data_IF_112134433170
#
_entry.id   IF_112134433170
#
_cell.length_a   1.000
_cell.length_b   1.000
_cell.length_c   1.000
_cell.angle_alpha   90.00
_cell.angle_beta   90.00
_cell.angle_gamma   90.00
#
_symmetry.space_group_name_H-M   'P 1'
#
loop_
_entity.id
_entity.type
_entity.pdbx_description
1 polymer ?
#
# COMPACT_ATOMS: atom_id res chain seq x y z
N UNK A 1 -14.72 6.99 8.46
CA UNK A 1 -13.14 6.88 8.30
C UNK A 1 -12.44 6.63 9.23
N UNK A 2 -11.46 4.95 9.46
CA UNK A 2 -10.54 4.66 10.47
C UNK A 2 -9.60 5.19 10.20
N UNK A 3 -8.87 5.66 11.10
CA UNK A 3 -7.16 6.18 11.39
C UNK A 3 -6.93 5.30 13.15
N UNK A 4 -5.83 4.11 12.74
CA UNK A 4 -5.44 3.36 13.54
C UNK A 4 -3.87 3.38 13.92
N UNK A 5 -3.33 4.60 13.16
CA UNK A 5 -1.77 4.86 13.00
C UNK A 5 -0.53 4.73 14.31
N UNK A 6 -0.61 3.17 14.94
CA UNK A 6 0.16 3.22 15.68
C UNK A 6 -0.92 2.52 17.08
N UNK A 7 -2.09 2.76 17.00
CA UNK A 7 -3.22 2.05 17.54
C UNK A 7 -3.27 0.95 17.73
N UNK A 8 -4.21 0.40 18.46
CA UNK A 8 -5.46 -1.38 18.21
C UNK A 8 -6.75 -1.39 17.67
N UNK A 9 -6.86 -2.11 16.72
CA UNK A 9 -8.43 -1.69 16.75
C UNK A 9 -8.66 -3.32 15.87
N UNK A 10 -9.76 -4.23 16.50
CA UNK A 10 -9.36 -5.54 16.30
C UNK A 10 -11.13 -5.90 15.53
N UNK A 11 -11.58 -6.98 14.83
CA UNK A 11 -12.73 -7.17 14.25
C UNK A 11 -13.11 -5.95 13.64
N UNK A 12 -12.81 -5.12 12.98
CA UNK A 12 -13.05 -4.32 12.08
C UNK A 12 -13.93 -4.71 11.09
N UNK A 13 -15.10 -3.84 10.65
CA UNK A 13 -15.55 -4.54 8.78
C UNK A 13 -15.58 -3.14 8.04
N UNK A 14 -14.60 -3.15 7.13
CA UNK A 14 -14.56 -2.38 6.27
C UNK A 14 -15.32 -2.46 5.17
N UNK A 15 -16.29 -1.77 5.05
CA UNK A 15 -17.74 -1.68 4.41
C UNK A 15 -16.89 -0.83 3.01
N UNK A 16 -17.44 -0.78 1.83
CA UNK A 16 -17.02 -0.14 0.50
C UNK A 16 -17.46 1.24 0.88
N UNK A 17 -16.53 2.13 0.30
CA UNK A 17 -16.29 3.37 0.91
C UNK A 17 -15.77 3.45 2.00
N UNK A 18 -14.95 2.84 2.81
CA UNK A 18 -14.65 3.46 3.88
C UNK A 18 -12.98 3.93 3.79
N UNK A 19 -12.48 4.89 4.49
CA UNK A 19 -11.79 5.43 4.44
C UNK A 19 -10.49 4.57 5.73
N UNK A 20 -10.12 3.75 5.07
CA UNK A 20 -8.75 3.39 6.23
C UNK A 20 -7.74 3.90 5.98
N UNK A 21 -7.25 4.60 7.19
CA UNK A 21 -5.69 5.70 7.35
C UNK A 21 -4.66 4.39 8.33
N UNK A 22 -3.41 4.21 7.93
CA UNK A 22 -2.97 3.50 8.94
C UNK A 22 -1.38 3.43 8.37
N UNK A 23 -0.77 2.52 9.39
CA UNK A 23 0.77 2.47 8.95
C UNK A 23 1.20 0.91 9.34
N UNK A 24 2.43 0.42 9.16
CA UNK A 24 3.11 -0.54 9.92
C UNK A 24 3.57 -0.48 11.17
N UNK A 25 4.02 0.58 11.94
CA UNK A 25 4.52 1.25 12.86
C UNK A 25 3.49 0.64 13.82
N UNK A 26 3.71 -0.05 15.09
CA UNK A 26 3.49 0.59 16.23
C UNK A 26 1.41 -0.01 16.01
N UNK A 27 1.03 -0.78 14.87
CA UNK A 27 -0.23 -0.97 14.82
C UNK A 27 -0.59 -2.35 14.99
N UNK A 28 -1.71 -2.60 15.57
CA UNK A 28 -2.51 -3.97 15.41
C UNK A 28 -3.63 -3.80 15.05
N UNK A 29 -3.88 -4.17 13.59
CA UNK A 29 -5.49 -3.88 12.74
C UNK A 29 -5.69 -5.45 12.47
N UNK A 30 -6.96 -5.76 12.73
CA UNK A 30 -7.83 -6.69 11.74
C UNK A 30 -9.21 -6.69 11.57
N UNK A 31 -10.13 -7.30 10.66
CA UNK A 31 -10.94 -6.94 10.24
C UNK A 31 -10.76 -7.98 8.55
N UNK A 32 -12.32 -7.23 8.28
CA UNK A 32 -12.55 -7.77 7.09
C UNK A 32 -12.99 -6.86 5.91
N UNK A 33 -12.65 -6.74 5.00
CA UNK A 33 -12.91 -6.19 4.09
C UNK A 33 -13.94 -6.81 3.00
N UNK A 34 -14.36 -6.03 1.50
CA UNK A 34 -14.57 -6.98 0.33
C UNK A 34 -13.98 -7.80 -0.29
N UNK A 35 -12.44 -7.79 -0.10
CA UNK A 35 -11.47 -8.62 -0.69
C UNK A 35 -10.93 -10.06 0.58
N UNK A 36 -11.64 -10.23 1.93
CA UNK A 36 -11.77 -11.09 2.46
C UNK A 36 -11.27 -10.45 4.17
N UNK A 37 -10.76 -11.46 4.87
CA UNK A 37 -9.65 -10.95 5.96
C UNK A 37 -8.74 -10.28 5.61
N UNK A 38 -8.20 -9.04 6.22
CA UNK A 38 -6.79 -8.54 6.54
C UNK A 38 -6.34 -7.95 7.77
N UNK A 39 -4.96 -7.84 7.67
CA UNK A 39 -4.24 -7.17 9.11
C UNK A 39 -3.37 -6.52 8.68
N UNK A 40 -3.02 -5.99 10.10
CA UNK A 40 -1.49 -5.08 10.76
C UNK A 40 -1.07 -5.57 11.73
N UNK A 41 -0.17 -6.82 11.65
CA UNK A 41 0.46 -6.70 12.81
C UNK A 41 2.05 -7.32 12.67
N UNK A 42 2.91 -7.14 14.15
CA UNK A 42 4.34 -6.99 13.87
C UNK A 42 5.12 -6.35 12.72
N UNK A 43 4.32 -4.99 12.60
CA UNK A 43 5.35 -4.39 11.18
C UNK A 43 5.06 -5.18 9.71
N UNK A 44 3.74 -5.97 9.91
CA UNK A 44 3.28 -6.94 8.60
C UNK A 44 2.07 -6.50 8.40
N UNK A 45 1.68 -5.93 6.87
CA UNK A 45 0.31 -5.45 6.86
C UNK A 45 0.00 -6.79 5.44
N UNK A 46 -1.47 -7.50 5.69
CA UNK A 46 -2.11 -8.46 4.59
C UNK A 46 -3.02 -7.85 4.33
N UNK A 47 -3.61 -8.48 3.04
CA UNK A 47 -4.72 -7.65 2.33
C UNK A 47 -5.51 -6.79 2.51
N UNK A 48 -4.70 -5.49 2.95
CA UNK A 48 -4.70 -4.11 3.33
C UNK A 48 -6.08 -3.57 1.73
N UNK A 49 -7.01 -3.25 2.03
CA UNK A 49 -7.97 -2.25 1.49
C UNK A 49 -7.76 -0.62 1.15
N UNK A 50 -7.20 -0.31 0.27
CA UNK A 50 -7.18 1.04 -0.14
C UNK A 50 -8.00 2.01 -0.61
N UNK A 51 -8.78 2.99 -0.33
CA UNK A 51 -9.87 3.47 -1.03
C UNK A 51 -10.87 4.37 -1.23
N UNK A 52 -11.05 5.90 -1.63
CA UNK A 52 -11.93 6.74 -1.07
C UNK A 52 -10.79 8.05 -0.66
N UNK A 53 -9.79 7.85 -0.55
CA UNK A 53 -8.51 8.72 0.60
C UNK A 53 -7.82 7.90 1.38
N UNK A 54 -7.93 6.51 1.78
CA UNK A 54 -7.47 5.62 2.42
C UNK A 54 -5.83 5.65 2.25
N UNK A 55 -4.86 5.28 3.39
CA UNK A 55 -3.68 5.28 3.27
C UNK A 55 -3.26 4.41 4.01
N UNK A 56 -1.95 3.92 3.58
CA UNK A 56 -0.99 3.04 4.57
C UNK A 56 0.56 3.06 3.82
N UNK A 57 0.89 3.98 5.24
CA UNK A 57 2.41 3.52 5.05
C UNK A 57 3.15 2.42 5.72
N UNK A 58 4.06 2.12 4.71
CA UNK A 58 4.72 1.04 4.78
C UNK A 58 6.33 1.21 5.50
N UNK A 59 6.23 1.40 7.28
CA UNK A 59 7.57 2.10 7.53
C UNK A 59 8.28 1.59 7.28
N UNK A 60 10.34 1.87 7.54
CA UNK A 60 10.78 1.09 7.57
C UNK A 60 11.01 0.13 8.20
N UNK A 61 11.45 -1.33 7.55
CA UNK A 61 11.52 -2.34 7.89
C UNK A 61 10.44 -3.36 8.49
N UNK A 62 9.09 -2.69 7.60
CA UNK A 62 7.91 -3.10 7.28
C UNK A 62 7.17 -3.66 6.18
N UNK A 63 6.24 -4.64 6.15
CA UNK A 63 6.43 -5.15 4.74
C UNK A 63 4.62 -4.83 4.82
N UNK A 64 4.45 -5.41 3.48
CA UNK A 64 2.74 -5.58 2.99
C UNK A 64 2.59 -6.16 2.01
N UNK A 65 1.48 -7.25 2.58
CA UNK A 65 1.55 -8.77 1.30
C UNK A 65 0.10 -8.17 0.38
N UNK A 66 -0.14 -8.21 -0.41
CA UNK A 66 -1.69 -8.25 -1.62
C UNK A 66 -2.46 -7.07 -1.01
N UNK A 67 -1.96 -6.10 -1.20
CA UNK A 67 -2.49 -4.82 -0.36
C UNK A 67 -3.11 -4.11 -2.16
N UNK A 68 -4.36 -3.81 -2.01
CA UNK A 68 -4.94 -3.62 -2.95
C UNK A 68 -5.88 -2.20 -3.01
N UNK A 69 -5.12 -1.45 -3.76
CA UNK A 69 -5.34 0.13 -4.34
C UNK A 69 -6.38 0.61 -4.91
N UNK A 70 -7.08 1.10 -4.47
CA UNK A 70 -8.50 1.16 -5.80
C UNK A 70 -8.46 3.17 -5.70
N UNK A 71 -9.27 3.29 -6.03
CA UNK A 71 -9.31 4.90 -6.55
C UNK A 71 -9.32 6.09 -5.56
N UNK A 72 -8.06 6.52 -6.20
CA UNK A 72 -8.05 7.90 -4.29
C UNK A 72 -7.47 7.02 -3.29
N UNK A 73 -6.89 5.81 -3.15
CA UNK A 73 -6.28 4.81 -2.26
C UNK A 73 -4.85 5.59 -2.46
N UNK A 74 -4.24 5.14 -1.71
CA UNK A 74 -2.52 5.74 -1.73
C UNK A 74 -2.05 4.38 -0.28
N UNK A 75 -0.65 4.38 -0.91
CA UNK A 75 0.18 3.84 -0.06
C UNK A 75 1.87 3.97 -0.98
N UNK A 76 2.21 4.04 0.60
CA UNK A 76 3.79 4.68 0.44
C UNK A 76 4.25 3.65 1.44
N UNK A 77 5.69 3.13 0.04
CA UNK A 77 6.76 2.18 0.43
C UNK A 77 8.11 2.66 0.96
N UNK A 78 8.01 2.70 1.97
CA UNK A 78 9.19 3.64 2.46
C UNK A 78 10.26 3.28 2.53
N UNK A 79 11.82 3.92 3.00
CA UNK A 79 13.52 3.10 2.30
C UNK A 79 13.44 2.34 3.14
N UNK A 80 13.80 1.34 3.09
CA UNK A 80 13.75 -0.02 4.00
C UNK A 80 12.66 -0.86 4.35
N UNK A 81 11.22 -0.38 3.43
CA UNK A 81 10.41 -1.06 3.50
C UNK A 81 10.44 -1.96 2.43
N UNK A 82 9.35 -3.07 2.37
CA UNK A 82 9.27 -4.02 1.25
C UNK A 82 7.65 -4.38 1.07
N UNK A 83 7.18 -4.16 0.06
CA UNK A 83 5.95 -4.44 -0.66
C UNK A 83 5.95 -5.65 -1.52
N UNK A 84 5.05 -6.75 -1.46
CA UNK A 84 4.85 -7.53 -1.99
C UNK A 84 3.48 -7.71 -3.11
N UNK A 85 3.26 -8.36 -4.04
CA UNK A 85 1.84 -8.30 -4.71
C UNK A 85 0.94 -7.46 -4.75
N UNK A 86 1.69 -5.90 -4.28
CA UNK A 86 0.53 -5.05 -4.73
C UNK A 86 -0.41 -4.99 -5.72
N UNK A 87 -1.33 -5.09 -5.58
CA UNK A 87 -2.63 -4.96 -6.93
C UNK A 87 -2.99 -3.49 -6.94
N UNK A 88 -2.49 -2.46 -7.75
CA UNK A 88 -2.95 -1.01 -7.93
C UNK A 88 -4.08 -0.89 -9.31
N UNK A 89 -5.78 -0.56 -8.79
CA UNK A 89 -6.27 -0.65 -9.95
C UNK A 89 -6.57 1.12 -10.58
N UNK A 90 -7.37 1.28 -10.74
CA UNK A 90 -7.68 2.69 -11.67
C UNK A 90 -7.97 3.67 -10.13
N UNK A 91 -6.44 4.82 -10.45
CA UNK A 91 -7.20 5.84 -9.67
C UNK A 91 -6.48 5.69 -8.09
N UNK A 92 -5.80 4.46 -8.15
CA UNK A 92 -4.44 3.89 -7.11
C UNK A 92 -3.88 4.58 -7.45
N UNK A 93 -2.82 4.81 -6.19
CA UNK A 93 -1.20 5.34 -5.99
C UNK A 93 -0.33 4.30 -5.46
N UNK A 94 0.82 4.14 -5.98
CA UNK A 94 2.17 3.74 -4.91
C UNK A 94 3.40 4.21 -4.63
N UNK A 95 3.37 5.15 -4.03
CA UNK A 95 4.62 5.49 -3.69
C UNK A 95 5.91 4.90 -3.41
N UNK A 96 7.04 4.51 -3.77
CA UNK A 96 8.03 3.30 -3.94
C UNK A 96 9.58 4.39 -3.16
N UNK A 97 10.09 4.69 -2.23
CA UNK A 97 11.12 5.08 -1.82
C UNK A 97 11.99 3.80 -1.19
N UNK A 98 11.58 2.44 -0.70
CA UNK A 98 11.81 0.99 -0.67
C UNK A 98 11.75 -0.03 -1.90
N UNK A 99 11.21 -1.09 -1.70
CA UNK A 99 11.22 -2.46 -2.51
C UNK A 99 10.27 -2.35 -2.79
N UNK A 100 9.38 -2.43 -4.14
CA UNK A 100 8.27 -3.39 -4.19
C UNK A 100 8.32 -4.57 -5.12
N UNK A 101 7.99 -5.15 -4.81
CA UNK A 101 8.17 -6.64 -5.82
C UNK A 101 6.63 -7.34 -6.11
N UNK A 102 7.04 -7.69 -7.48
CA UNK A 102 5.46 -8.04 -8.12
C UNK A 102 4.16 -7.36 -7.92
N UNK A 103 4.61 -6.08 -8.31
CA UNK A 103 3.18 -5.26 -8.36
C UNK A 103 2.47 -5.77 -9.99
N UNK A 104 1.17 -5.20 -9.64
CA UNK A 104 0.52 -5.64 -10.60
C UNK A 104 -0.43 -4.40 -10.89
N UNK A 105 -0.04 -3.33 -11.86
CA UNK A 105 -1.02 -2.21 -12.33
C UNK A 105 -1.51 -2.83 -13.20
N UNK A 106 -3.00 -2.13 -12.87
CA UNK A 106 -4.74 -2.17 -13.34
C UNK A 106 -5.14 -0.90 -13.75
N UNK A 107 -4.38 0.47 -14.23
CA UNK A 107 -4.96 1.48 -14.53
C UNK A 107 -4.60 2.25 -13.23
N UNK A 108 -4.32 2.12 -12.35
CA UNK A 108 -3.06 2.61 -11.24
C UNK A 108 -1.72 3.45 -11.59
N UNK A 109 -1.37 4.04 -10.61
CA UNK A 109 0.11 4.55 -10.75
C UNK A 109 1.29 4.54 -9.60
N UNK A 110 2.52 3.59 -10.37
CA UNK A 110 3.55 3.31 -9.47
C UNK A 110 4.49 4.52 -9.87
N UNK A 111 4.72 5.11 -8.26
CA UNK A 111 5.87 6.09 -8.90
C UNK A 111 7.52 5.56 -7.70
N UNK A 112 8.33 5.21 -8.77
CA UNK A 112 9.15 5.16 -8.16
C UNK A 112 9.80 6.21 -7.99
N UNK A 113 10.33 6.48 -6.40
CA UNK A 113 10.89 7.89 -6.22
C UNK A 113 13.48 8.01 -5.51
N UNK A 114 13.44 8.65 -5.50
CA UNK A 114 14.84 8.28 -5.12
C UNK A 114 15.28 7.07 -4.45
N UNK A 115 15.82 6.22 -4.97
CA UNK A 115 16.82 5.00 -4.21
C UNK A 115 15.44 3.51 -4.23
N UNK A 116 14.11 3.84 -4.50
CA UNK A 116 12.86 2.72 -4.55
C UNK A 116 13.70 2.19 -6.30
N UNK A 117 13.36 0.78 -5.60
CA UNK A 117 13.69 -0.53 -6.53
C UNK A 117 11.51 -1.25 -6.70
N UNK A 118 11.50 -1.51 -8.35
CA UNK A 118 10.10 -1.95 -8.25
C UNK A 118 10.72 -3.26 -8.70
N UNK A 119 10.99 -4.64 -8.79
CA UNK A 119 11.11 -5.86 -9.21
C UNK A 119 9.76 -6.71 -9.89
N UNK A 120 9.51 -6.84 -10.86
CA UNK A 120 8.61 -7.85 -11.77
C UNK A 120 7.52 -7.04 -11.49
N UNK A 121 7.42 -6.19 -11.95
CA UNK A 121 6.24 -5.45 -12.01
C UNK A 121 5.58 -5.59 -12.86
N UNK A 122 3.52 -6.01 -13.19
CA UNK A 122 3.39 -6.03 -14.29
C UNK A 122 2.25 -5.06 -14.79
N UNK A 123 2.12 -4.63 -16.12
CA UNK A 123 1.86 -3.12 -16.15
C UNK A 123 0.62 -4.05 -17.08
N UNK A 124 -0.53 -4.11 -16.76
CA UNK A 124 -2.15 -4.57 -17.47
C UNK A 124 -2.23 -3.09 -18.18
N UNK A 125 -2.50 -1.97 -17.48
CA UNK A 125 -2.81 -0.32 -17.67
C UNK A 125 -2.35 0.20 -16.96
N UNK A 126 -2.50 1.73 -17.02
CA UNK A 126 -1.95 2.80 -16.01
C UNK A 126 -0.56 3.11 -15.98
N UNK A 127 0.11 3.34 -15.31
CA UNK A 127 1.43 3.81 -15.36
C UNK A 127 2.77 3.36 -14.29
N UNK A 128 3.62 3.24 -14.58
CA UNK A 128 4.82 3.23 -13.59
C UNK A 128 6.09 4.49 -14.16
N UNK A 129 6.35 5.61 -13.54
CA UNK A 129 7.11 6.69 -13.55
C UNK A 129 8.28 6.53 -12.66
N UNK A 130 9.27 6.57 -13.30
CA UNK A 130 11.04 6.27 -12.80
C UNK A 130 11.42 7.49 -12.58
N UNK A 131 11.45 7.89 -11.53
CA UNK A 131 12.56 9.28 -11.09
C UNK A 131 13.65 9.11 -10.89
N UNK A 132 14.44 9.62 -12.27
CA UNK A 132 15.69 10.00 -11.91
C UNK A 132 16.53 10.81 -11.15
N UNK A 133 17.74 10.38 -10.10
CA UNK A 133 18.32 10.94 -9.24
C UNK A 133 19.52 11.97 -10.66
N UNK A 134 18.71 13.19 -10.63
CA UNK A 134 19.59 14.07 -11.63
C UNK A 134 20.54 14.84 -10.38
N UNK A 135 21.88 13.74 -10.47
CA UNK A 135 23.35 14.07 -9.60
C UNK A 135 23.27 15.63 -10.53
N UNK A 136 23.47 16.85 -9.25
CA UNK A 136 24.09 18.08 -9.67
C UNK A 136 25.40 18.50 -10.34
#
# INVERSE_FOLDING_TARGET
MLDVSGGTATNVTQHDGAILKSNTNGTTLSGTNSEGAFSIHNHVADNVLLENGGHLDINAYGSANKTIIKDKGTMSVLTNAKADATRIDNGGVMDVAGNADNTIINGGTQNINNYGIATGTNINSGTQNIQERRES
#
